data_IF_970086806300
#
_entry.id   IF_970086806300
#
_cell.length_a   1.000
_cell.length_b   1.000
_cell.length_c   1.000
_cell.angle_alpha   90.00
_cell.angle_beta   90.00
_cell.angle_gamma   90.00
#
_symmetry.space_group_name_H-M   'P 1'
#
loop_
_entity.id
_entity.type
_entity.pdbx_description
1 polymer ?
#
# COMPACT_ATOMS: atom_id res chain seq x y z
N UNK A 1 16.79 -3.13 -20.74
CA UNK A 1 16.35 -2.53 -19.52
C UNK A 1 14.96 -1.83 -19.85
N UNK A 2 13.93 -2.14 -19.03
CA UNK A 2 12.51 -1.79 -18.79
C UNK A 2 13.12 -0.41 -18.17
N UNK A 3 12.59 0.75 -18.61
CA UNK A 3 12.60 2.12 -18.07
C UNK A 3 11.01 2.31 -16.60
N UNK A 4 12.03 3.16 -15.90
CA UNK A 4 10.50 2.97 -14.47
C UNK A 4 9.09 3.59 -15.17
N UNK A 5 7.93 2.98 -14.63
CA UNK A 5 6.68 3.45 -14.82
C UNK A 5 5.67 3.46 -13.16
N UNK A 6 5.27 4.12 -13.39
CA UNK A 6 4.07 4.38 -12.51
C UNK A 6 2.75 4.33 -13.65
N UNK A 7 1.47 3.04 -12.64
CA UNK A 7 0.48 2.70 -13.15
C UNK A 7 -0.58 2.95 -12.14
N UNK A 8 -1.93 3.44 -12.38
CA UNK A 8 -3.10 3.38 -11.69
C UNK A 8 -4.19 2.57 -11.91
N UNK A 9 -4.29 1.93 -11.31
CA UNK A 9 -5.52 0.51 -11.66
C UNK A 9 -6.52 0.62 -10.60
N UNK A 10 -7.48 0.50 -11.09
CA UNK A 10 -8.94 0.56 -10.14
C UNK A 10 -9.18 -0.67 -9.82
N UNK A 11 -9.18 -1.24 -8.53
CA UNK A 11 -9.96 -2.55 -7.91
C UNK A 11 -11.08 -2.63 -6.96
N UNK A 12 -11.69 -3.35 -7.24
CA UNK A 12 -13.36 -3.69 -6.43
C UNK A 12 -12.90 -3.92 -4.91
N UNK A 13 -13.31 -2.52 -4.24
CA UNK A 13 -13.28 -2.92 -2.77
C UNK A 13 -14.50 -3.09 -1.94
N UNK A 14 -15.09 -3.98 -1.19
CA UNK A 14 -15.98 -4.41 -0.59
C UNK A 14 -16.92 -3.46 -0.13
N UNK A 15 -17.72 -3.46 -0.43
CA UNK A 15 -19.08 -2.55 -0.32
C UNK A 15 -19.05 -0.81 -0.44
N UNK A 16 -17.41 -0.41 -0.84
CA UNK A 16 -17.53 0.48 -1.29
C UNK A 16 -16.64 1.11 -2.26
N UNK A 17 -17.46 0.70 -3.12
CA UNK A 17 -16.80 0.68 -5.08
C UNK A 17 -15.09 0.39 -5.53
N UNK A 18 -14.59 0.96 -6.25
CA UNK A 18 -13.56 0.93 -6.73
C UNK A 18 -12.72 1.83 -5.60
N UNK A 19 -11.39 1.36 -5.64
CA UNK A 19 -9.97 1.83 -4.98
C UNK A 19 -9.17 1.86 -5.67
N UNK A 20 -8.24 3.05 -6.36
CA UNK A 20 -7.28 3.18 -7.26
C UNK A 20 -6.38 2.24 -6.06
N UNK A 21 -5.11 1.68 -6.83
CA UNK A 21 -4.55 1.42 -6.23
C UNK A 21 -2.94 1.95 -7.67
N UNK A 22 -2.10 2.15 -7.14
CA UNK A 22 -0.54 2.91 -7.60
C UNK A 22 0.06 2.10 -7.49
N UNK A 23 1.04 1.25 -9.04
CA UNK A 23 2.32 0.94 -9.15
C UNK A 23 3.23 0.97 -9.67
N UNK A 24 4.29 1.87 -8.96
CA UNK A 24 5.46 1.87 -9.31
C UNK A 24 6.22 0.79 -9.81
N UNK A 25 6.29 0.38 -10.68
CA UNK A 25 7.92 -0.20 -11.42
C UNK A 25 8.46 0.26 -11.56
N UNK A 26 10.30 0.10 -10.92
CA UNK A 26 11.47 0.97 -11.70
C UNK A 26 11.69 0.25 -12.42
N UNK A 27 13.51 0.70 -12.84
CA UNK A 27 13.64 0.64 -14.47
C UNK A 27 14.55 -0.92 -14.35
N UNK A 28 14.40 -2.20 -14.80
CA UNK A 28 15.15 -3.16 -14.34
C UNK A 28 15.39 -4.25 -16.02
N UNK A 29 16.28 -5.39 -15.45
CA UNK A 29 16.05 -6.29 -16.71
C UNK A 29 15.07 -6.61 -17.22
N UNK A 30 14.84 -6.96 -18.32
CA UNK A 30 13.96 -7.96 -18.76
C UNK A 30 13.70 -9.29 -18.61
N UNK A 31 12.56 -9.53 -18.08
CA UNK A 31 11.97 -10.71 -17.17
C UNK A 31 12.89 -10.93 -15.85
N UNK A 32 13.21 -10.14 -15.37
CA UNK A 32 13.96 -9.75 -13.95
C UNK A 32 12.54 -9.68 -12.86
N UNK A 33 12.68 -10.49 -11.64
CA UNK A 33 11.67 -10.23 -10.93
C UNK A 33 11.92 -9.54 -9.81
N UNK A 34 11.20 -8.31 -9.05
CA UNK A 34 11.38 -7.76 -8.35
C UNK A 34 10.74 -8.17 -6.50
N UNK A 35 11.13 -7.80 -5.77
CA UNK A 35 10.64 -7.67 -4.48
C UNK A 35 9.62 -6.71 -4.34
N UNK A 36 8.53 -6.39 -3.81
CA UNK A 36 7.66 -5.48 -3.72
C UNK A 36 7.59 -4.96 -2.07
N UNK A 37 6.84 -3.83 -2.24
CA UNK A 37 6.18 -3.53 -0.86
C UNK A 37 5.28 -2.67 -1.52
N UNK A 38 4.08 -3.24 -0.46
CA UNK A 38 2.86 -2.57 -0.34
C UNK A 38 2.41 -1.70 0.82
N UNK A 39 1.87 -0.34 0.44
CA UNK A 39 2.12 0.41 1.22
C UNK A 39 0.40 1.30 0.98
N UNK A 40 -0.11 1.96 2.53
CA UNK A 40 -1.37 2.86 2.74
C UNK A 40 -0.95 3.41 2.24
N UNK A 41 -2.33 4.69 1.97
CA UNK A 41 -2.48 6.01 1.59
C UNK A 41 -1.28 6.47 0.40
N UNK A 42 -2.02 5.68 -0.43
CA UNK A 42 -1.56 5.10 -1.93
C UNK A 42 -1.57 6.78 -2.75
N UNK A 43 -2.78 7.67 -2.38
CA UNK A 43 -2.34 8.60 -2.64
C UNK A 43 -1.85 9.64 -2.31
N UNK A 44 -1.08 9.83 -1.42
CA UNK A 44 0.17 10.64 -0.69
C UNK A 44 1.81 9.95 -1.41
N UNK A 45 1.79 9.05 -1.86
CA UNK A 45 3.25 8.35 -2.66
C UNK A 45 4.16 9.07 -3.32
N UNK A 46 3.24 9.86 -4.50
CA UNK A 46 3.67 9.65 -5.81
C UNK A 46 3.64 11.35 -6.24
N UNK A 47 2.64 11.42 -6.27
CA UNK A 47 2.25 13.15 -6.29
C UNK A 47 2.65 14.39 -5.20
N UNK A 48 3.35 15.18 -5.36
CA UNK A 48 3.90 16.57 -5.19
C UNK A 48 2.56 17.04 -4.65
N UNK A 49 1.68 17.31 -5.02
CA UNK A 49 0.54 18.17 -4.70
C UNK A 49 -0.55 17.49 -4.66
N UNK A 50 -0.52 16.12 -4.43
CA UNK A 50 -1.63 15.02 -3.37
C UNK A 50 -1.90 15.72 -2.28
N UNK A 51 -0.97 16.18 -1.44
CA UNK A 51 -1.27 16.59 0.28
C UNK A 51 -0.96 17.85 0.38
N UNK A 52 -1.46 18.78 1.83
CA UNK A 52 -0.81 19.37 2.01
C UNK A 52 0.12 19.24 2.73
N UNK A 53 1.11 18.03 3.05
CA UNK A 53 2.45 18.05 3.47
C UNK A 53 3.49 17.96 2.24
N UNK A 54 2.73 17.62 0.89
CA UNK A 54 3.74 17.51 -0.18
C UNK A 54 3.60 15.76 -0.30
N UNK A 55 4.07 15.32 -0.94
CA UNK A 55 4.65 13.30 -1.75
C UNK A 55 5.19 12.96 -0.32
N UNK A 56 5.15 11.80 -0.04
CA UNK A 56 6.30 10.38 0.62
C UNK A 56 7.69 10.53 -0.25
N UNK A 57 7.72 10.49 -1.69
CA UNK A 57 8.69 10.87 -2.27
C UNK A 57 9.29 9.08 -2.75
N UNK A 58 8.69 8.25 -2.74
CA UNK A 58 9.05 6.81 -2.40
C UNK A 58 9.53 6.58 -3.83
N UNK A 59 8.94 6.99 -4.76
CA UNK A 59 9.90 6.89 -6.15
C UNK A 59 11.37 7.28 -5.88
N UNK A 60 11.39 8.16 -5.61
CA UNK A 60 12.63 9.16 -5.69
C UNK A 60 13.70 8.23 -4.34
N UNK A 61 13.49 7.71 -3.65
CA UNK A 61 13.78 6.99 -2.65
C UNK A 61 14.12 5.71 -3.16
N UNK A 62 13.44 4.61 -4.03
CA UNK A 62 13.54 3.22 -4.80
C UNK A 62 14.85 3.67 -5.65
N UNK A 63 14.80 4.77 -6.38
CA UNK A 63 15.56 5.47 -7.38
C UNK A 63 17.06 5.59 -6.90
N UNK A 64 17.42 6.17 -5.36
CA UNK A 64 18.37 6.53 -4.89
C UNK A 64 19.06 5.29 -4.58
N UNK A 65 18.52 4.25 -3.56
CA UNK A 65 18.75 3.02 -3.07
C UNK A 65 19.08 2.29 -4.31
N UNK A 66 18.93 1.90 -5.96
CA UNK A 66 18.84 1.56 -6.50
C UNK A 66 20.22 2.11 -7.03
N UNK A 67 20.38 3.32 -6.96
CA UNK A 67 22.05 3.96 -7.39
C UNK A 67 23.07 3.85 -6.73
N UNK A 68 22.94 3.61 -5.19
CA UNK A 68 23.24 3.12 -3.99
C UNK A 68 24.22 1.80 -4.01
N UNK A 69 23.43 0.40 -5.20
CA UNK A 69 23.73 -0.64 -5.11
C UNK A 69 22.93 -1.32 -4.15
N UNK A 70 21.80 -0.76 -2.89
CA UNK A 70 21.54 -1.60 -2.11
C UNK A 70 20.27 -2.79 -3.06
N UNK A 71 19.09 -2.31 -3.68
CA UNK A 71 18.60 -3.11 -4.54
C UNK A 71 17.02 -2.35 -4.82
N UNK A 72 16.15 -2.86 -5.27
CA UNK A 72 15.18 -2.09 -5.85
C UNK A 72 13.92 -3.02 -5.79
N UNK A 73 12.63 -2.20 -5.72
CA UNK A 73 10.96 -2.55 -5.54
C UNK A 73 10.59 -2.28 -5.82
N UNK A 74 9.46 -2.82 -6.35
CA UNK A 74 7.95 -2.32 -6.79
C UNK A 74 7.46 -1.96 -5.46
N UNK A 75 6.65 -0.76 -5.73
CA UNK A 75 6.03 -0.10 -4.87
C UNK A 75 4.66 0.09 -5.31
N UNK A 76 3.89 -0.54 -4.53
CA UNK A 76 1.96 -0.46 -4.75
C UNK A 76 1.52 0.21 -3.23
N UNK A 77 0.94 1.41 -4.11
CA UNK A 77 0.33 2.31 -2.83
C UNK A 77 -0.99 1.83 -2.88
N UNK A 78 -1.94 2.09 -2.03
CA UNK A 78 -3.44 1.42 -1.96
C UNK A 78 -4.38 2.73 -1.00
N UNK A 79 -5.10 3.64 -2.37
CA UNK A 79 -5.64 4.72 -1.54
C UNK A 79 -6.62 4.17 -0.32
N UNK A 80 -6.57 4.99 1.10
CA UNK A 80 -7.42 5.43 1.76
C UNK A 80 -8.88 5.51 1.40
N UNK A 81 -9.69 5.39 2.73
CA UNK A 81 -11.15 5.39 1.91
C UNK A 81 -10.93 7.73 2.82
N UNK A 82 -10.27 8.33 2.39
CA UNK A 82 -10.45 9.64 2.80
C UNK A 82 -11.14 9.83 4.52
N UNK A 83 -11.88 10.19 4.50
CA UNK A 83 -12.67 10.21 5.82
C UNK A 83 -12.65 9.05 6.32
N UNK A 84 -12.88 7.83 6.12
CA UNK A 84 -13.06 6.46 6.04
C UNK A 84 -11.27 5.60 6.83
N UNK A 85 -10.26 6.67 5.99
CA UNK A 85 -8.95 5.91 6.74
C UNK A 85 -8.97 5.40 7.70
N UNK A 86 -9.45 6.23 8.90
CA UNK A 86 -9.29 4.85 10.29
C UNK A 86 -10.14 4.19 9.99
N UNK A 87 -11.12 4.39 10.01
CA UNK A 87 -11.64 2.92 9.78
C UNK A 87 -11.57 1.92 9.09
N UNK A 88 -10.80 1.91 8.36
CA UNK A 88 -10.21 1.03 7.21
C UNK A 88 -8.94 0.32 7.48
N UNK A 89 -8.29 1.39 8.42
CA UNK A 89 -6.77 0.69 8.94
C UNK A 89 -7.19 0.59 10.22
N UNK A 90 -8.06 0.37 10.94
CA UNK A 90 -8.09 0.08 12.15
C UNK A 90 -8.38 -1.53 12.39
N UNK A 91 -7.97 -2.81 12.50
CA UNK A 91 -8.59 -3.92 12.71
C UNK A 91 -9.31 -3.84 13.94
N UNK A 92 -10.19 -4.36 14.12
CA UNK A 92 -11.37 -4.86 15.06
C UNK A 92 -11.04 -5.98 16.56
N UNK A 93 -10.40 -6.76 15.96
CA UNK A 93 -9.53 -7.97 16.70
C UNK A 93 -8.27 -6.97 17.70
N UNK A 94 -7.60 -5.54 17.54
CA UNK A 94 -6.69 -5.40 18.64
C UNK A 94 -7.27 -4.73 19.49
N UNK A 95 -8.61 -5.15 19.57
CA UNK A 95 -9.40 -4.70 21.18
C UNK A 95 -10.22 -3.32 21.15
N UNK A 96 -10.58 -2.80 22.18
CA UNK A 96 -11.29 -1.85 22.61
C UNK A 96 -10.80 -0.18 22.05
N UNK A 97 -11.19 0.27 20.97
CA UNK A 97 -10.60 1.58 20.56
C UNK A 97 -11.15 2.40 21.30
N UNK A 98 -9.82 3.15 21.83
CA UNK A 98 -10.22 4.59 22.89
C UNK A 98 -10.44 5.95 21.99
N UNK A 99 -10.87 6.81 22.56
CA UNK A 99 -10.77 8.44 22.18
C UNK A 99 -11.21 8.07 20.64
N UNK A 100 -12.69 7.69 20.86
CA UNK A 100 -13.70 7.90 19.53
C UNK A 100 -13.92 9.32 19.15
N UNK A 101 -14.15 10.31 19.97
CA UNK A 101 -14.13 11.47 19.83
C UNK A 101 -12.71 12.35 18.63
N UNK A 102 -11.77 11.71 18.68
CA UNK A 102 -10.42 11.99 17.51
C UNK A 102 -11.09 11.02 15.99
N UNK A 103 -12.11 10.22 15.59
CA UNK A 103 -12.41 10.26 14.51
C UNK A 103 -13.24 10.66 13.73
N UNK A 104 -13.92 10.36 12.57
CA UNK A 104 -15.26 10.44 11.67
C UNK A 104 -16.47 10.12 13.08
N UNK A 105 -17.64 10.89 12.78
CA UNK A 105 -18.66 10.29 14.05
C UNK A 105 -19.23 9.32 13.28
N UNK A 106 -19.09 8.43 12.04
CA UNK A 106 -19.50 6.96 11.60
C UNK A 106 -18.54 5.81 12.01
N UNK A 107 -17.73 6.24 12.65
CA UNK A 107 -16.05 5.26 12.62
C UNK A 107 -16.62 4.20 13.17
N UNK A 108 -15.91 2.71 12.06
CA UNK A 108 -16.20 1.73 12.70
C UNK A 108 -14.63 0.91 12.41
N UNK A 109 -14.10 0.12 13.28
CA UNK A 109 -12.96 -0.50 12.88
C UNK A 109 -13.23 -1.78 12.31
N UNK A 110 -12.85 -1.52 10.90
CA UNK A 110 -13.08 -2.63 9.66
C UNK A 110 -11.17 -2.82 8.87
N UNK A 111 -10.58 -2.61 9.63
CA UNK A 111 -9.54 -3.27 9.57
C UNK A 111 -9.34 -4.88 8.62
N UNK A 112 -10.19 -5.65 9.10
CA UNK A 112 -10.12 -6.92 8.56
C UNK A 112 -10.12 -6.77 7.54
N UNK A 113 -11.49 -5.72 6.76
CA UNK A 113 -12.04 -6.00 5.63
C UNK A 113 -10.78 -5.19 4.70
N UNK A 114 -10.08 -4.01 5.14
CA UNK A 114 -8.68 -3.57 3.99
C UNK A 114 -7.69 -5.03 4.48
N UNK A 115 -7.96 -5.67 5.02
CA UNK A 115 -6.39 -7.01 5.03
C UNK A 115 -6.89 -8.04 4.16
N UNK A 116 -8.00 -9.03 3.70
CA UNK A 116 -9.00 -8.99 3.10
C UNK A 116 -8.90 -8.79 1.76
N UNK A 117 -9.09 -7.48 1.47
CA UNK A 117 -8.81 -6.95 0.33
C UNK A 117 -7.78 -6.84 -0.29
N UNK A 118 -6.55 -6.63 0.76
CA UNK A 118 -4.72 -6.50 0.18
C UNK A 118 -4.89 -7.94 -0.29
N UNK A 119 -5.07 -9.19 1.04
CA UNK A 119 -4.56 -10.34 0.70
C UNK A 119 -5.07 -10.99 -0.24
N UNK A 120 -6.67 -10.99 -0.45
CA UNK A 120 -7.30 -11.62 -1.84
C UNK A 120 -7.90 -10.77 -3.13
N UNK A 121 -7.45 -9.37 -3.44
CA UNK A 121 -7.74 -8.64 -4.60
C UNK A 121 -6.09 -8.25 -4.32
N UNK A 122 -6.00 -7.36 -3.85
CA UNK A 122 -4.43 -6.53 -4.46
C UNK A 122 -3.23 -7.22 -4.87
N UNK A 123 -2.75 -7.87 -3.79
CA UNK A 123 -1.78 -9.24 -3.80
C UNK A 123 -2.06 -10.02 -5.14
N UNK A 124 -2.80 -10.76 -5.51
CA UNK A 124 -2.90 -11.41 -6.53
C UNK A 124 -3.33 -11.22 -7.78
N UNK A 125 -3.57 -9.73 -7.90
CA UNK A 125 -3.82 -8.91 -9.21
C UNK A 125 -2.45 -8.05 -9.56
N UNK A 126 -1.57 -7.69 -8.65
CA UNK A 126 0.09 -7.84 -8.59
C UNK A 126 0.83 -8.44 -8.63
N UNK A 127 0.64 -9.77 -8.37
CA UNK A 127 1.90 -11.04 -8.76
C UNK A 127 1.17 -11.69 -10.08
N UNK A 128 0.00 -11.52 -10.67
CA UNK A 128 -0.41 -12.22 -12.01
C UNK A 128 0.15 -10.76 -13.08
N UNK A 129 0.22 -9.18 -12.63
CA UNK A 129 0.20 -8.42 -14.31
C UNK A 129 1.54 -7.70 -13.99
N UNK A 130 2.33 -7.90 -12.94
CA UNK A 130 3.82 -6.98 -12.90
C UNK A 130 5.29 -8.26 -12.49
N UNK A 131 6.10 -7.38 -12.40
CA UNK A 131 7.16 -8.40 -12.39
C UNK A 131 7.67 -8.60 -10.99
N UNK A 132 6.58 -9.40 -9.98
CA UNK A 132 7.10 -9.40 -8.68
C UNK A 132 7.41 -10.68 -8.24
N UNK A 133 7.93 -10.39 -7.36
CA UNK A 133 8.64 -12.01 -6.46
C UNK A 133 7.24 -12.29 -5.67
N UNK A 134 6.82 -13.41 -5.35
CA UNK A 134 5.35 -13.79 -4.82
C UNK A 134 5.68 -14.30 -3.80
N UNK A 135 7.49 -14.91 -3.32
CA UNK A 135 7.97 -15.34 -1.67
C UNK A 135 7.84 -14.40 -0.91
N UNK A 136 7.70 -14.92 0.32
CA UNK A 136 7.07 -14.28 1.76
C UNK A 136 8.47 -12.86 1.67
N UNK A 137 9.60 -14.43 1.67
CA UNK A 137 10.73 -13.05 2.27
C UNK A 137 11.05 -11.36 0.91
N UNK A 138 10.53 -11.50 -0.02
CA UNK A 138 10.30 -10.63 -1.08
C UNK A 138 9.50 -9.41 -0.80
N UNK A 139 8.57 -9.89 -0.10
CA UNK A 139 6.91 -9.25 0.26
C UNK A 139 6.96 -8.74 1.34
N UNK A 140 6.86 -6.94 1.35
CA UNK A 140 6.86 -6.45 2.69
C UNK A 140 5.50 -5.52 2.62
N UNK A 141 4.89 -4.83 4.02
CA UNK A 141 3.83 -4.43 4.02
C UNK A 141 4.09 -3.12 4.92
N UNK A 142 3.69 -1.95 4.52
CA UNK A 142 4.36 -0.54 5.46
C UNK A 142 3.23 0.56 5.20
N UNK A 143 3.12 1.21 5.90
CA UNK A 143 2.98 2.55 6.34
C UNK A 143 2.89 3.52 7.54
N UNK A 144 2.19 4.68 7.52
CA UNK A 144 2.17 5.28 8.68
C UNK A 144 0.91 5.51 9.71
N UNK A 145 1.32 5.99 10.60
CA UNK A 145 0.43 6.14 11.82
C UNK A 145 -0.76 5.00 11.81
N UNK A 146 -1.85 5.27 11.81
CA UNK A 146 -3.07 4.03 11.11
C UNK A 146 -2.73 2.77 10.11
N UNK A 147 -1.86 3.60 9.18
CA UNK A 147 -1.20 2.27 7.92
C UNK A 147 0.01 1.89 8.56
N UNK A 148 0.92 2.21 9.38
CA UNK A 148 1.88 1.38 10.63
C UNK A 148 1.01 -0.23 11.57
N UNK A 149 -0.51 0.80 11.87
CA UNK A 149 -0.97 0.13 13.03
C UNK A 149 -1.42 -1.31 12.12
N UNK A 150 -2.06 -0.87 10.63
CA UNK A 150 -2.95 -1.79 9.88
C UNK A 150 -1.44 -2.92 9.00
N UNK A 151 -0.47 -2.23 8.86
CA UNK A 151 1.09 -2.99 8.56
C UNK A 151 1.28 -3.67 9.61
N UNK A 152 1.75 -3.73 11.02
CA UNK A 152 1.91 -4.51 11.91
C UNK A 152 0.58 -5.51 12.12
N UNK A 153 -0.41 -5.31 11.98
CA UNK A 153 -1.55 -6.26 12.15
C UNK A 153 -1.82 -7.58 10.64
N UNK A 154 -1.42 -6.69 9.88
CA UNK A 154 -1.07 -8.04 8.59
C UNK A 154 0.42 -8.92 8.97
N UNK A 155 1.24 -8.14 8.95
CA UNK A 155 2.33 -9.58 8.89
C UNK A 155 2.27 -10.03 10.61
N UNK A 156 1.72 -10.15 11.32
CA UNK A 156 0.61 -11.33 12.57
C UNK A 156 -0.05 -12.05 12.42
N UNK A 157 -0.69 -11.09 11.85
CA UNK A 157 -1.87 -12.76 10.63
C UNK A 157 -1.11 -13.36 9.76
N UNK A 158 -0.10 -13.17 9.26
CA UNK A 158 0.21 -13.82 8.08
C UNK A 158 1.66 -14.31 8.01
#
# INVERSE_FOLDING_TARGET
>A
MADAKLHTIKLPYPDKGDRNVWVYVPSHSYGEKLPVVYMTDGQNLFDDNSTLHGSWEVAKAVENEQKSGVGNAVIVGIDNGNAWRDSELTPKSIGEVQHLEMFCEDFKPEGEIFDNFLMNTVIPYVENNFPVCTDRQNVAVCGSSSGGLMSFFSAFEH
#
